data_IF_448643889542
#
_entry.id   IF_448643889542
#
_cell.length_a   1.000
_cell.length_b   1.000
_cell.length_c   1.000
_cell.angle_alpha   90.00
_cell.angle_beta   90.00
_cell.angle_gamma   90.00
#
_symmetry.space_group_name_H-M   'P 1'
#
loop_
_entity.id
_entity.type
_entity.pdbx_description
1 polymer ?
#
# COMPACT_ATOMS: atom_id res chain seq x y z
N UNK A 1 0.22 7.87 16.01
CA UNK A 1 0.24 6.45 15.46
C UNK A 1 0.84 6.44 14.41
N UNK A 2 1.72 5.21 14.31
CA UNK A 2 2.92 4.81 13.34
C UNK A 2 2.50 5.11 11.88
N UNK A 3 3.63 5.15 11.09
CA UNK A 3 3.32 4.89 9.85
C UNK A 3 4.54 4.03 9.24
N UNK A 4 4.24 3.69 8.21
CA UNK A 4 5.24 2.85 7.30
C UNK A 4 5.22 2.94 6.00
N UNK A 5 6.07 3.07 5.01
CA UNK A 5 6.16 3.25 3.70
C UNK A 5 6.24 1.92 2.90
N UNK A 6 5.76 1.67 2.11
CA UNK A 6 5.89 0.40 1.19
C UNK A 6 5.89 1.23 0.07
N UNK A 7 6.68 0.32 -1.22
CA UNK A 7 6.53 0.40 -2.42
C UNK A 7 5.81 -0.90 -2.85
N UNK A 8 4.23 -0.59 -3.83
CA UNK A 8 3.32 -1.72 -3.97
C UNK A 8 3.61 -1.48 -5.47
N UNK A 9 3.59 -2.33 -6.41
CA UNK A 9 3.08 -2.58 -7.82
C UNK A 9 1.84 -3.67 -7.60
N UNK A 10 1.06 -3.09 -8.81
CA UNK A 10 -0.27 -3.89 -9.33
C UNK A 10 0.04 -5.06 -10.66
N UNK A 11 -0.48 -6.17 -10.14
CA UNK A 11 -0.70 -6.47 -11.52
C UNK A 11 -1.67 -6.28 -12.79
N UNK A 12 -1.41 -6.32 -13.90
CA UNK A 12 -2.50 -5.66 -15.00
C UNK A 12 -3.57 -5.98 -14.91
N UNK A 13 -3.95 -7.32 -14.28
CA UNK A 13 -5.27 -7.32 -13.92
C UNK A 13 -6.18 -6.55 -12.95
N UNK A 14 -5.11 -6.63 -12.11
CA UNK A 14 -5.35 -5.49 -10.73
C UNK A 14 -5.39 -4.32 -10.92
N UNK A 15 -5.22 -3.13 -12.01
CA UNK A 15 -5.09 -1.97 -12.09
C UNK A 15 -6.04 -1.07 -12.20
N UNK A 16 -7.55 -1.71 -12.91
CA UNK A 16 -8.97 -1.53 -12.70
C UNK A 16 -9.19 -1.27 -11.21
N UNK A 17 -9.28 -2.19 -10.36
CA UNK A 17 -9.39 -2.45 -9.27
C UNK A 17 -8.92 -1.32 -7.93
N UNK A 18 -10.42 -1.19 -7.36
CA UNK A 18 -9.85 0.26 -6.62
C UNK A 18 -9.59 0.07 -5.26
N UNK A 19 -8.04 -1.22 -5.10
CA UNK A 19 -7.61 -1.68 -4.32
C UNK A 19 -7.23 -0.98 -3.09
N UNK A 20 -6.94 0.45 -3.04
CA UNK A 20 -6.53 1.41 -2.24
C UNK A 20 -7.42 1.64 -1.51
N UNK A 21 -9.15 2.42 -1.82
CA UNK A 21 -9.74 2.30 -1.09
C UNK A 21 -10.21 1.75 -0.57
N UNK A 22 -10.02 0.31 -1.15
CA UNK A 22 -10.43 -1.39 -0.07
C UNK A 22 -9.55 -1.26 1.14
N UNK A 23 -8.96 -0.88 1.02
CA UNK A 23 -7.61 -1.21 2.11
C UNK A 23 -7.58 -0.16 3.14
N UNK A 24 -8.23 1.21 2.60
CA UNK A 24 -8.68 2.44 3.91
C UNK A 24 -10.17 2.35 4.48
N UNK A 25 -11.06 1.21 3.84
CA UNK A 25 -12.12 0.96 4.17
C UNK A 25 -12.24 -0.30 5.43
N UNK A 26 -11.62 -1.57 5.13
CA UNK A 26 -11.47 -2.75 5.65
C UNK A 26 -11.03 -2.95 6.31
N UNK A 27 -9.96 -1.75 6.50
CA UNK A 27 -9.04 -1.43 7.97
C UNK A 27 -8.77 -0.29 8.44
N UNK A 28 -8.42 0.08 9.68
CA UNK A 28 -8.71 1.27 9.93
C UNK A 28 -7.14 1.61 9.83
N UNK A 29 -6.60 2.00 8.83
CA UNK A 29 -5.58 2.46 8.38
C UNK A 29 -5.64 3.72 7.53
N UNK A 30 -5.17 5.14 7.79
CA UNK A 30 -5.22 6.25 6.63
C UNK A 30 -4.56 6.16 5.57
N UNK A 31 -5.02 5.43 4.25
CA UNK A 31 -3.61 5.39 3.31
C UNK A 31 -3.28 7.06 2.48
N UNK A 32 -2.01 7.19 2.58
CA UNK A 32 -1.42 8.22 2.06
C UNK A 32 -0.56 7.80 0.49
N UNK A 33 -0.55 8.72 -0.73
CA UNK A 33 -0.18 7.80 -1.71
C UNK A 33 1.17 9.07 -1.77
N UNK A 34 2.18 8.34 -1.94
CA UNK A 34 3.21 9.09 -2.18
C UNK A 34 4.12 9.62 -2.97
N UNK A 35 3.74 8.85 -3.97
CA UNK A 35 4.59 8.62 -5.23
C UNK A 35 3.44 7.76 -5.92
N UNK A 36 2.71 7.67 -7.27
CA UNK A 36 2.64 6.34 -8.32
C UNK A 36 2.90 7.22 -9.54
N UNK A 37 2.90 6.04 -10.46
CA UNK A 37 2.93 5.71 -11.67
C UNK A 37 2.10 4.88 -12.28
N UNK A 38 0.50 4.84 -12.76
CA UNK A 38 -0.40 4.26 -13.14
C UNK A 38 -0.58 4.33 -14.77
N UNK A 39 -0.22 3.35 -15.49
CA UNK A 39 -0.86 3.22 -16.90
C UNK A 39 -2.11 2.02 -17.40
N UNK A 40 -2.77 2.17 -18.46
CA UNK A 40 -2.83 1.11 -18.85
C UNK A 40 -2.89 -0.53 -18.38
N UNK A 41 -1.38 -0.91 -18.29
CA UNK A 41 -1.47 -2.22 -17.92
C UNK A 41 -0.14 -2.17 -17.15
N UNK A 42 0.44 -1.70 -16.81
CA UNK A 42 1.10 -1.33 -15.46
C UNK A 42 0.94 -0.08 -14.60
N UNK A 43 1.12 -0.47 -13.04
CA UNK A 43 1.26 0.07 -12.24
C UNK A 43 1.97 0.05 -10.64
N UNK A 44 2.09 1.12 -10.23
CA UNK A 44 2.87 1.15 -8.84
C UNK A 44 2.62 2.82 -7.98
N UNK A 45 2.87 2.20 -7.16
CA UNK A 45 2.98 3.59 -5.91
C UNK A 45 3.54 3.17 -4.44
N UNK A 46 4.21 4.32 -4.05
CA UNK A 46 4.50 4.29 -3.23
C UNK A 46 3.55 4.92 -2.11
N UNK A 47 3.23 3.67 -0.97
CA UNK A 47 2.14 3.71 -0.50
C UNK A 47 2.70 4.11 1.48
N UNK A 48 1.97 5.00 2.01
CA UNK A 48 2.25 5.52 3.21
C UNK A 48 1.24 5.12 4.11
N UNK A 49 0.93 3.83 5.01
CA UNK A 49 -0.44 3.67 5.78
C UNK A 49 -0.02 4.29 7.71
N UNK A 50 -1.17 5.21 7.93
CA UNK A 50 -0.79 5.65 9.12
C UNK A 50 -1.80 4.76 10.25
N UNK A 51 -2.07 4.25 11.24
CA UNK A 51 -2.84 3.81 12.09
C UNK A 51 -2.23 2.86 13.24
N UNK A 52 -2.71 2.13 13.27
CA UNK A 52 -1.97 1.40 14.62
C UNK A 52 -1.20 -0.13 13.90
N UNK A 53 0.24 -0.49 14.52
CA UNK A 53 0.70 -1.07 13.90
C UNK A 53 0.18 -2.09 13.60
N UNK A 54 -0.76 -3.39 14.25
CA UNK A 54 -1.62 -4.35 13.94
C UNK A 54 -2.50 -3.92 13.02
N UNK A 55 -3.10 -2.97 12.59
CA UNK A 55 -4.06 -2.39 11.79
C UNK A 55 -3.04 -2.57 10.27
N UNK A 56 -1.61 -1.98 10.19
CA UNK A 56 -1.20 -1.72 9.10
C UNK A 56 -0.19 -2.83 8.55
N UNK A 57 -0.06 -4.08 9.67
CA UNK A 57 0.07 -5.47 9.15
C UNK A 57 -1.35 -6.14 8.79
N UNK A 58 -2.08 -6.36 9.27
CA UNK A 58 -3.48 -6.26 8.70
C UNK A 58 -3.49 -5.75 7.06
N UNK A 59 -3.50 -4.32 6.99
CA UNK A 59 -3.53 -3.70 5.54
C UNK A 59 -2.70 -4.04 4.70
N UNK A 60 -1.65 -5.07 4.76
CA UNK A 60 -0.23 -5.43 4.18
C UNK A 60 -0.46 -6.50 3.62
N UNK A 61 -0.89 -7.48 4.67
CA UNK A 61 -1.81 -8.33 4.50
C UNK A 61 -2.58 -8.76 3.38
N UNK A 62 -3.91 -7.95 3.55
CA UNK A 62 -4.96 -7.41 2.73
C UNK A 62 -4.63 -7.38 1.32
N UNK A 63 -3.60 -6.10 1.18
CA UNK A 63 -2.77 -5.82 -0.45
C UNK A 63 -2.33 -7.14 -0.74
N UNK A 64 -1.69 -7.64 -0.47
CA UNK A 64 -0.87 -9.43 -0.91
C UNK A 64 -1.85 -10.21 -0.85
N UNK A 65 -2.88 -10.67 -0.49
CA UNK A 65 -4.34 -11.07 -0.34
C UNK A 65 -4.95 -11.17 -1.82
N UNK A 66 -5.30 -9.74 -2.06
CA UNK A 66 -5.74 -8.84 -3.50
C UNK A 66 -4.51 -9.15 -4.64
N UNK A 67 -3.53 -9.63 -4.36
CA UNK A 67 -2.93 -9.79 -5.69
C UNK A 67 -1.29 -8.76 -5.69
N UNK A 68 -1.60 -7.41 -4.97
CA UNK A 68 -1.05 -6.77 -5.01
C UNK A 68 0.32 -6.86 -4.57
N UNK A 69 2.02 -6.96 -5.05
CA UNK A 69 2.82 -6.70 -4.55
C UNK A 69 3.19 -5.79 -3.63
N UNK A 70 3.93 -6.11 -2.44
CA UNK A 70 4.33 -5.22 -1.70
C UNK A 70 5.44 -5.22 -0.40
N UNK A 71 6.65 -4.53 -0.94
CA UNK A 71 7.66 -4.55 -0.61
C UNK A 71 8.00 -3.42 0.51
N UNK A 72 8.84 -3.65 1.51
CA UNK A 72 8.70 -2.27 2.51
C UNK A 72 9.66 -1.55 2.13
N UNK A 73 9.28 -0.26 2.06
CA UNK A 73 10.58 1.31 1.63
C UNK A 73 11.27 1.00 3.61
N UNK A 74 12.74 0.49 2.97
CA UNK A 74 13.62 0.55 4.18
C UNK A 74 13.65 2.16 4.42
N UNK A 75 13.29 2.78 5.33
CA UNK A 75 13.94 4.16 5.89
C UNK A 75 15.61 4.17 6.33
N UNK A 76 16.43 4.70 5.51
CA UNK A 76 17.61 5.19 5.89
C UNK A 76 17.27 5.71 7.24
N UNK A 77 17.53 4.91 8.25
CA UNK A 77 18.07 5.64 9.68
C UNK A 77 19.10 5.89 9.72
N UNK A 78 19.19 7.42 9.42
CA UNK A 78 19.92 8.73 10.01
C UNK A 78 19.96 9.09 10.95
N UNK A 79 20.32 8.08 12.29
CA UNK A 79 20.35 8.56 13.69
C UNK A 79 21.20 10.20 13.30
#
# INVERSE_FOLDING_TARGET
MPNMKFHIRFPEDKIKEPIIYQIGHEFKVVTNVRRADVRETTGWMDLELTGDSTEIERAVAGLRKKGVIVDPIELNVVE
#
